data_IF_761104213774
#
_entry.id   IF_761104213774
#
_cell.length_a   1.000
_cell.length_b   1.000
_cell.length_c   1.000
_cell.angle_alpha   90.00
_cell.angle_beta   90.00
_cell.angle_gamma   90.00
#
_symmetry.space_group_name_H-M   'P 1'
#
loop_
_entity.id
_entity.type
_entity.pdbx_description
1 polymer ?
#
# COMPACT_ATOMS: atom_id res chain seq x y z
N UNK A 1 -12.42 -3.60 -22.96
CA UNK A 1 -11.13 -3.83 -23.40
C UNK A 1 -11.02 -4.72 -24.65
N UNK A 2 -10.50 -5.13 -25.95
CA UNK A 2 -10.55 -6.32 -26.42
C UNK A 2 -9.38 -7.31 -25.60
N UNK A 3 -9.71 -8.34 -25.67
CA UNK A 3 -8.89 -9.76 -24.91
C UNK A 3 -8.46 -10.26 -25.92
N UNK A 4 -8.53 -10.40 -27.15
CA UNK A 4 -7.69 -11.32 -27.96
C UNK A 4 -6.57 -10.96 -28.93
N UNK A 5 -6.60 -10.16 -28.53
CA UNK A 5 -5.10 -8.63 -29.32
C UNK A 5 -3.65 -9.29 -28.93
N UNK A 6 -2.79 -8.79 -29.39
CA UNK A 6 -1.56 -8.60 -28.50
C UNK A 6 -1.16 -7.18 -28.64
N UNK A 7 -1.08 -7.09 -27.14
CA UNK A 7 -0.35 -5.93 -26.84
C UNK A 7 0.89 -5.59 -26.06
N UNK A 8 1.44 -4.49 -26.41
CA UNK A 8 2.53 -3.74 -26.09
C UNK A 8 2.87 -2.35 -25.06
N UNK A 9 3.85 -2.48 -24.46
CA UNK A 9 4.36 -1.41 -23.82
C UNK A 9 5.83 -1.29 -23.19
N UNK A 10 6.41 -0.47 -22.57
CA UNK A 10 7.53 -0.28 -22.14
C UNK A 10 7.18 -0.41 -20.39
N UNK A 11 7.69 -1.44 -19.61
CA UNK A 11 8.14 -2.02 -18.28
C UNK A 11 8.91 -1.39 -17.61
N UNK A 12 9.76 -0.75 -18.25
CA UNK A 12 10.71 0.28 -16.94
C UNK A 12 10.17 1.75 -16.78
N UNK A 13 10.40 2.29 -15.71
CA UNK A 13 10.45 3.90 -15.93
C UNK A 13 10.73 4.50 -17.50
N UNK A 14 9.89 5.42 -17.25
CA UNK A 14 10.19 6.34 -18.48
C UNK A 14 11.34 7.25 -17.72
N UNK A 15 12.86 7.47 -18.89
CA UNK A 15 14.07 8.44 -18.57
C UNK A 15 14.99 7.74 -19.18
N UNK A 16 16.06 8.45 -19.09
CA UNK A 16 17.48 7.81 -19.58
C UNK A 16 18.28 6.36 -18.65
N UNK A 17 18.09 5.43 -19.36
CA UNK A 17 18.55 3.95 -18.14
C UNK A 17 19.54 3.25 -18.62
N UNK A 18 20.76 2.85 -18.22
CA UNK A 18 21.01 1.74 -19.17
C UNK A 18 20.48 1.00 -20.06
N UNK A 19 19.29 0.42 -19.73
CA UNK A 19 18.34 -0.63 -19.83
C UNK A 19 17.14 -0.46 -19.88
N UNK A 20 16.33 -0.44 -20.89
CA UNK A 20 14.58 -0.22 -21.24
C UNK A 20 14.08 -2.08 -21.39
N UNK A 21 13.15 -2.08 -21.25
CA UNK A 21 12.52 -3.76 -20.92
C UNK A 21 10.95 -3.08 -22.15
N UNK A 22 10.80 -3.47 -22.93
CA UNK A 22 9.44 -3.53 -23.85
C UNK A 22 8.52 -5.09 -23.83
N UNK A 23 7.65 -5.35 -23.46
CA UNK A 23 6.43 -6.14 -23.10
C UNK A 23 5.97 -6.34 -24.23
N UNK A 24 5.78 -7.32 -24.52
CA UNK A 24 4.59 -7.81 -25.51
C UNK A 24 3.80 -9.17 -24.61
N UNK A 25 2.61 -9.11 -24.93
CA UNK A 25 1.99 -10.14 -24.22
C UNK A 25 0.54 -10.71 -25.14
N UNK A 26 0.04 -11.65 -25.31
CA UNK A 26 -0.88 -12.47 -26.38
C UNK A 26 -0.80 -13.15 -27.45
N UNK A 27 -1.67 -13.75 -28.14
CA UNK A 27 -1.06 -14.83 -29.18
C UNK A 27 -0.02 -14.61 -30.13
N UNK A 28 0.10 -13.56 -30.37
CA UNK A 28 1.23 -13.40 -31.61
C UNK A 28 2.19 -12.53 -31.37
N UNK A 29 2.42 -12.34 -29.74
CA UNK A 29 3.65 -11.88 -28.83
C UNK A 29 5.07 -12.42 -29.65
N UNK A 30 5.09 -13.61 -29.56
CA UNK A 30 6.57 -14.25 -30.04
C UNK A 30 6.29 -13.81 -31.50
N UNK A 31 5.64 -14.44 -32.49
CA UNK A 31 4.84 -14.39 -33.91
C UNK A 31 5.52 -12.83 -34.55
N UNK A 32 5.15 -11.53 -33.71
CA UNK A 32 5.61 -10.44 -34.00
C UNK A 32 7.43 -9.68 -33.91
N UNK A 33 7.94 -10.57 -32.43
CA UNK A 33 8.90 -10.48 -32.08
C UNK A 33 10.46 -11.09 -33.26
N UNK A 34 9.75 -12.55 -33.28
CA UNK A 34 10.26 -13.52 -34.41
C UNK A 34 10.38 -12.49 -35.29
N UNK A 35 9.93 -11.76 -36.06
CA UNK A 35 9.59 -11.07 -37.31
C UNK A 35 11.00 -10.00 -37.38
N UNK A 36 11.42 -9.58 -36.69
CA UNK A 36 11.98 -8.50 -36.07
C UNK A 36 13.65 -8.95 -35.55
N UNK A 37 13.70 -10.44 -35.48
CA UNK A 37 14.67 -10.77 -34.12
C UNK A 37 15.42 -12.19 -35.38
N UNK A 38 16.10 -11.62 -36.44
CA UNK A 38 16.49 -12.75 -37.26
C UNK A 38 17.73 -13.44 -37.15
N UNK A 39 18.29 -13.51 -35.21
CA UNK A 39 19.42 -14.12 -34.65
C UNK A 39 19.19 -15.75 -34.42
N UNK A 40 17.65 -15.89 -34.18
CA UNK A 40 17.25 -17.14 -33.45
C UNK A 40 15.48 -17.50 -33.92
N UNK A 41 15.19 -18.08 -34.42
CA UNK A 41 13.68 -18.58 -34.66
C UNK A 41 13.13 -18.77 -33.17
N UNK A 42 12.49 -17.63 -32.43
CA UNK A 42 11.84 -17.76 -31.06
C UNK A 42 10.96 -18.58 -31.13
N UNK A 43 10.01 -19.10 -32.05
CA UNK A 43 9.02 -19.93 -32.56
C UNK A 43 9.53 -21.70 -31.95
N UNK A 44 10.51 -22.07 -31.97
CA UNK A 44 11.25 -22.99 -31.69
C UNK A 44 12.03 -23.37 -30.46
N UNK A 45 12.28 -22.11 -29.72
CA UNK A 45 12.70 -21.97 -28.21
C UNK A 45 12.07 -22.62 -27.07
N UNK A 46 12.41 -23.12 -25.88
CA UNK A 46 11.68 -23.23 -24.95
C UNK A 46 11.50 -22.20 -23.69
N UNK A 47 10.38 -21.72 -23.23
CA UNK A 47 9.84 -21.16 -22.43
C UNK A 47 10.70 -21.09 -21.42
N UNK A 48 10.78 -19.80 -20.73
CA UNK A 48 11.79 -18.91 -19.85
C UNK A 48 13.56 -19.14 -20.28
N UNK A 49 13.32 -18.67 -21.18
CA UNK A 49 14.78 -18.81 -22.37
C UNK A 49 15.32 -17.70 -22.67
N UNK A 50 16.53 -16.71 -22.60
CA UNK A 50 17.13 -15.75 -22.78
C UNK A 50 18.19 -15.79 -24.13
N UNK A 51 17.41 -14.98 -25.45
CA UNK A 51 18.74 -15.20 -26.57
C UNK A 51 18.62 -13.69 -26.73
N UNK A 52 20.35 -13.44 -27.10
CA UNK A 52 21.21 -12.62 -27.57
C UNK A 52 21.22 -12.15 -29.03
N UNK A 53 20.91 -11.31 -29.50
CA UNK A 53 20.83 -11.02 -30.75
C UNK A 53 20.79 -9.67 -31.22
N UNK A 54 20.54 -9.10 -32.58
CA UNK A 54 20.10 -7.73 -32.77
C UNK A 54 18.31 -7.38 -33.71
N UNK A 55 17.63 -6.68 -33.23
CA UNK A 55 16.26 -6.15 -33.45
C UNK A 55 16.60 -5.49 -34.72
N UNK A 56 16.46 -5.82 -35.92
CA UNK A 56 16.43 -5.79 -37.36
C UNK A 56 15.05 -5.11 -38.10
N UNK A 57 15.29 -4.55 -39.13
CA UNK A 57 13.86 -3.69 -40.09
C UNK A 57 14.22 -3.40 -41.28
N UNK A 58 14.11 -4.03 -42.01
CA UNK A 58 14.76 -3.97 -43.25
C UNK A 58 15.77 -3.31 -43.41
N UNK A 59 16.46 -4.81 -42.77
CA UNK A 59 18.21 -4.78 -43.20
C UNK A 59 18.92 -3.84 -42.60
N UNK A 60 18.69 -3.05 -41.78
CA UNK A 60 18.75 -2.08 -40.59
C UNK A 60 18.85 -2.38 -39.42
N UNK A 61 19.87 -2.26 -38.59
CA UNK A 61 19.53 -2.91 -37.27
C UNK A 61 19.81 -1.90 -36.28
N UNK A 62 18.79 -1.66 -35.44
CA UNK A 62 17.95 -0.47 -34.65
C UNK A 62 18.89 -0.83 -33.03
N UNK A 63 19.26 -2.25 -32.75
CA UNK A 63 19.63 -2.04 -31.04
C UNK A 63 20.00 -3.66 -31.39
N UNK A 64 21.07 -4.03 -30.52
CA UNK A 64 21.48 -5.44 -30.23
C UNK A 64 20.71 -5.30 -28.91
N UNK A 65 20.18 -6.50 -28.18
CA UNK A 65 18.95 -6.53 -27.23
C UNK A 65 19.48 -8.44 -26.89
N UNK A 66 18.43 -8.68 -25.35
CA UNK A 66 18.15 -9.74 -25.09
C UNK A 66 16.97 -9.75 -25.42
N UNK A 67 16.19 -11.23 -25.57
CA UNK A 67 14.86 -11.60 -26.04
C UNK A 67 14.68 -12.47 -25.09
N UNK A 68 13.74 -12.47 -24.00
CA UNK A 68 13.02 -13.27 -23.01
C UNK A 68 11.74 -14.05 -23.48
N UNK A 69 11.48 -15.15 -23.95
CA UNK A 69 9.96 -15.76 -24.05
C UNK A 69 10.05 -16.67 -23.07
N UNK A 70 8.23 -16.23 -23.14
CA UNK A 70 7.94 -17.01 -21.88
C UNK A 70 6.10 -17.54 -22.71
N UNK A 71 6.06 -18.83 -22.83
CA UNK A 71 5.03 -19.24 -23.46
C UNK A 71 4.04 -19.74 -22.74
N UNK A 72 2.75 -19.49 -22.87
CA UNK A 72 1.09 -19.69 -21.95
C UNK A 72 1.45 -21.43 -21.95
N UNK A 73 1.10 -21.79 -20.51
CA UNK A 73 0.14 -21.33 -19.83
C UNK A 73 1.37 -20.32 -18.65
N UNK A 74 2.88 -20.48 -18.42
CA UNK A 74 3.96 -20.08 -17.50
C UNK A 74 4.44 -18.79 -18.08
N UNK A 75 3.59 -17.68 -17.57
CA UNK A 75 3.61 -16.21 -17.89
C UNK A 75 2.71 -15.24 -17.11
N UNK A 76 3.18 -13.82 -16.40
CA UNK A 76 2.19 -13.14 -15.75
C UNK A 76 1.42 -13.16 -16.15
N UNK A 77 0.79 -13.35 -17.55
CA UNK A 77 -0.60 -12.86 -17.99
C UNK A 77 -1.38 -14.36 -18.16
N UNK A 78 -0.93 -15.93 -18.30
CA UNK A 78 -0.91 -16.80 -18.79
C UNK A 78 -0.85 -16.93 -20.22
N UNK A 79 -1.12 -16.05 -20.87
CA UNK A 79 -0.45 -16.12 -22.54
C UNK A 79 0.75 -15.83 -22.77
N UNK A 80 1.09 -15.95 -24.43
CA UNK A 80 2.86 -16.10 -24.74
C UNK A 80 2.85 -14.48 -24.26
N UNK A 81 3.92 -14.29 -23.65
CA UNK A 81 5.01 -12.59 -23.43
C UNK A 81 6.01 -12.96 -24.28
N UNK A 82 6.79 -11.60 -24.58
CA UNK A 82 8.06 -11.42 -25.16
C UNK A 82 8.34 -10.51 -24.52
N UNK A 83 9.60 -10.57 -23.96
CA UNK A 83 10.07 -8.80 -23.32
C UNK A 83 11.56 -8.62 -24.15
N UNK A 84 11.88 -7.71 -24.40
CA UNK A 84 12.89 -6.80 -25.52
C UNK A 84 13.30 -6.05 -24.15
N UNK A 85 14.90 -6.49 -23.97
CA UNK A 85 16.07 -5.60 -22.88
C UNK A 85 16.81 -4.94 -24.37
N UNK A 86 16.65 -3.46 -24.54
CA UNK A 86 17.43 -2.75 -25.04
C UNK A 86 18.22 -1.89 -24.55
N UNK A 87 18.87 -1.03 -25.36
CA UNK A 87 19.48 0.17 -24.78
C UNK A 87 18.57 1.18 -24.26
N UNK A 88 18.53 2.12 -22.90
CA UNK A 88 17.45 3.08 -22.41
C UNK A 88 17.45 4.24 -23.11
N UNK A 89 17.88 4.09 -24.63
CA UNK A 89 17.33 6.03 -25.23
C UNK A 89 16.10 5.46 -25.77
N UNK A 90 15.50 6.71 -25.36
CA UNK A 90 14.37 7.59 -26.14
C UNK A 90 13.70 7.03 -27.59
N UNK A 91 14.97 7.44 -28.35
CA UNK A 91 14.94 6.68 -29.90
C UNK A 91 14.87 5.32 -30.08
N UNK A 92 15.41 4.41 -29.58
CA UNK A 92 15.46 2.69 -29.57
C UNK A 92 13.85 2.67 -28.84
N UNK A 93 13.69 2.91 -27.81
CA UNK A 93 12.01 2.36 -26.94
C UNK A 93 11.18 2.77 -28.00
N UNK A 94 11.19 4.60 -28.73
CA UNK A 94 10.27 4.79 -29.78
C UNK A 94 10.19 4.03 -31.09
N UNK A 95 11.23 3.66 -31.31
CA UNK A 95 11.36 2.66 -32.11
C UNK A 95 10.86 1.25 -32.57
N UNK A 96 11.39 0.49 -31.40
CA UNK A 96 11.17 -0.70 -31.30
C UNK A 96 9.88 -0.77 -31.07
N UNK A 97 8.62 -0.02 -30.08
CA UNK A 97 7.55 -0.07 -30.20
C UNK A 97 6.60 0.21 -31.46
N UNK A 98 7.11 0.96 -32.19
CA UNK A 98 6.34 1.76 -33.20
C UNK A 98 6.38 0.40 -34.29
N UNK A 99 7.31 -0.42 -34.28
CA UNK A 99 7.61 -1.50 -35.35
C UNK A 99 6.70 -2.74 -34.69
N UNK A 100 6.74 -3.23 -33.41
CA UNK A 100 5.62 -4.31 -32.77
C UNK A 100 4.43 -3.84 -33.13
N UNK A 101 4.01 -2.05 -32.73
CA UNK A 101 2.59 -1.79 -33.66
C UNK A 101 2.10 -1.74 -34.66
N UNK A 102 3.13 -1.65 -35.44
CA UNK A 102 3.40 -1.94 -37.07
C UNK A 102 3.08 -3.06 -37.67
N UNK A 103 3.23 -4.05 -36.85
CA UNK A 103 3.60 -5.58 -37.15
C UNK A 103 2.07 -6.20 -36.09
N UNK A 104 1.23 -5.29 -35.98
CA UNK A 104 -0.32 -5.79 -35.05
C UNK A 104 -0.05 -6.03 -33.57
N UNK A 105 0.57 -5.29 -33.03
CA UNK A 105 0.44 -4.88 -31.34
C UNK A 105 -0.24 -3.83 -31.19
N UNK A 106 -1.05 -3.72 -30.26
CA UNK A 106 -1.45 -2.95 -29.69
C UNK A 106 -1.30 -2.05 -28.71
N UNK A 107 -1.11 -0.92 -28.15
CA UNK A 107 -0.72 0.00 -27.18
C UNK A 107 -1.44 -0.78 -26.32
N UNK A 108 -0.94 -0.58 -24.89
CA UNK A 108 -1.51 -1.66 -23.72
C UNK A 108 -1.99 -0.64 -23.22
N UNK A 109 -3.51 -0.43 -22.78
CA UNK A 109 -3.99 -0.01 -21.95
C UNK A 109 -2.78 0.05 -20.18
N UNK A 110 -3.83 1.42 -19.45
CA UNK A 110 -3.34 1.38 -18.21
C UNK A 110 -3.63 -0.03 -17.11
N UNK A 111 -2.46 -0.54 -17.07
CA UNK A 111 -2.97 -1.90 -15.70
C UNK A 111 -3.48 -3.29 -16.67
N UNK A 112 -3.14 -2.81 -17.42
CA UNK A 112 -4.09 -3.90 -18.72
C UNK A 112 -3.65 -5.82 -18.73
N UNK A 113 -1.51 -5.14 -18.40
CA UNK A 113 -1.00 -6.64 -18.08
C UNK A 113 -1.61 -7.32 -16.78
N UNK A 114 -2.03 -6.57 -15.54
CA UNK A 114 -2.39 -7.41 -14.28
C UNK A 114 -3.56 -7.81 -14.53
N UNK A 115 -4.51 -6.80 -15.49
CA UNK A 115 -6.17 -7.02 -15.70
C UNK A 115 -5.91 -8.47 -16.39
N UNK A 116 -4.79 -8.65 -17.32
CA UNK A 116 -5.14 -10.05 -18.20
C UNK A 116 -4.70 -11.30 -17.41
N UNK A 117 -3.95 -10.64 -16.21
CA UNK A 117 -3.61 -11.81 -15.42
C UNK A 117 -4.94 -12.09 -14.37
N UNK A 118 -5.14 -11.36 -13.75
CA UNK A 118 -6.26 -11.37 -13.21
C UNK A 118 -7.52 -12.31 -14.20
N UNK A 119 -7.96 -11.76 -15.22
CA UNK A 119 -8.80 -12.76 -15.84
C UNK A 119 -8.61 -14.01 -16.46
N UNK A 120 -7.37 -14.27 -16.53
CA UNK A 120 -6.69 -16.01 -16.93
C UNK A 120 -6.59 -16.17 -15.43
N UNK A 121 -7.45 -16.23 -14.24
CA UNK A 121 -6.80 -16.69 -12.98
C UNK A 121 -5.47 -17.05 -12.14
N UNK A 122 -4.52 -16.54 -13.06
CA UNK A 122 -3.25 -16.52 -12.37
C UNK A 122 -3.09 -15.77 -11.08
N UNK A 123 -4.26 -14.49 -10.86
CA UNK A 123 -3.66 -13.74 -9.39
C UNK A 123 -5.42 -13.72 -9.70
N UNK A 124 -6.12 -13.21 -8.04
CA UNK A 124 -7.16 -12.46 -7.77
C UNK A 124 -7.10 -11.38 -8.06
N UNK A 125 -8.53 -10.79 -7.53
CA UNK A 125 -8.68 -8.68 -7.78
C UNK A 125 -7.58 -8.43 -6.08
N UNK A 126 -7.65 -8.87 -5.21
CA UNK A 126 -6.47 -8.48 -4.50
C UNK A 126 -5.28 -8.18 -4.47
N UNK A 127 -5.09 -9.78 -4.93
CA UNK A 127 -3.29 -9.51 -5.36
C UNK A 127 -2.98 -9.08 -6.27
N UNK A 128 -4.12 -8.21 -7.31
CA UNK A 128 -3.80 -7.61 -8.61
C UNK A 128 -3.59 -6.02 -7.88
N UNK A 129 -4.16 -5.95 -6.87
CA UNK A 129 -4.28 -4.36 -6.06
C UNK A 129 -3.19 -4.07 -5.57
N UNK A 130 -2.45 -5.57 -4.95
CA UNK A 130 -1.03 -5.59 -4.04
C UNK A 130 -0.02 -5.84 -5.23
N UNK A 131 -0.49 -6.05 -6.18
CA UNK A 131 0.90 -5.65 -7.25
C UNK A 131 1.10 -4.22 -7.65
N UNK A 132 0.16 -3.07 -7.32
CA UNK A 132 0.48 -1.83 -7.83
C UNK A 132 0.89 -1.26 -6.26
N UNK A 133 0.53 -1.96 -5.19
CA UNK A 133 0.77 -1.04 -3.60
C UNK A 133 2.39 -1.74 -3.43
N UNK A 134 2.77 -2.98 -3.87
CA UNK A 134 4.06 -3.38 -4.07
C UNK A 134 5.13 -2.13 -4.67
N UNK A 135 4.74 -1.62 -5.99
CA UNK A 135 5.41 -0.55 -7.12
C UNK A 135 5.81 0.52 -5.89
N UNK A 136 4.26 1.35 -5.81
CA UNK A 136 4.54 2.11 -4.38
C UNK A 136 4.51 2.04 -3.28
N UNK A 137 5.33 1.07 -2.78
CA UNK A 137 5.85 0.75 -1.50
C UNK A 137 6.81 1.54 -0.90
N UNK A 138 7.32 3.15 -0.20
CA UNK A 138 7.96 3.60 0.27
C UNK A 138 8.60 3.32 1.26
N UNK A 139 8.32 2.22 2.21
CA UNK A 139 8.22 1.85 3.85
C UNK A 139 8.89 -0.02 3.50
N UNK A 140 9.49 -0.29 4.31
CA UNK A 140 9.74 -2.02 4.77
C UNK A 140 8.35 -2.30 4.88
N UNK A 141 7.88 -1.76 5.60
CA UNK A 141 6.53 -2.48 6.54
C UNK A 141 5.22 -2.35 5.43
N UNK A 142 5.53 -0.98 4.30
CA UNK A 142 4.39 -1.26 3.42
C UNK A 142 4.49 -2.29 2.37
N UNK A 143 6.17 -2.74 1.64
CA UNK A 143 6.40 -3.56 0.79
C UNK A 143 6.17 -5.23 2.02
N UNK A 144 6.60 -5.58 2.57
CA UNK A 144 6.04 -6.59 3.28
C UNK A 144 4.80 -6.93 3.55
N UNK A 145 4.43 -6.26 3.51
CA UNK A 145 2.74 -5.65 3.43
C UNK A 145 1.84 -6.68 1.79
N UNK A 146 2.28 -5.85 1.40
CA UNK A 146 2.33 -5.63 -0.15
C UNK A 146 2.71 -7.58 -1.04
N UNK A 147 4.08 -8.09 -0.16
CA UNK A 147 4.08 -9.06 -0.73
C UNK A 147 3.08 -10.03 -0.40
N UNK A 148 2.72 -9.99 1.03
CA UNK A 148 1.63 -11.20 1.67
C UNK A 148 0.51 -10.78 0.64
N UNK A 149 -0.13 -9.93 0.92
CA UNK A 149 -1.09 -10.11 -0.52
C UNK A 149 -0.48 -10.66 -1.41
N UNK A 150 0.27 -10.31 -2.05
CA UNK A 150 0.38 -10.97 -3.22
C UNK A 150 0.16 -12.27 -3.19
N UNK A 151 1.16 -13.12 -2.12
CA UNK A 151 1.25 -14.58 -1.72
C UNK A 151 -0.05 -15.08 -1.63
N UNK A 152 -0.80 -14.36 -1.65
CA UNK A 152 -2.34 -14.52 -1.62
C UNK A 152 -2.45 -15.26 0.11
N UNK A 153 -2.48 -14.76 1.14
CA UNK A 153 -2.66 -15.38 2.22
C UNK A 153 -4.00 -13.95 2.99
N UNK A 154 -4.23 -13.45 2.86
CA UNK A 154 -5.49 -12.75 2.98
C UNK A 154 -6.28 -13.39 2.13
N UNK A 155 -6.62 -13.66 0.41
CA UNK A 155 -7.38 -13.79 -0.43
C UNK A 155 -7.16 -15.47 0.08
N UNK A 156 -6.40 -16.57 0.33
CA UNK A 156 -7.12 -17.48 0.73
C UNK A 156 -7.93 -17.88 1.92
N UNK A 157 -7.33 -17.00 2.57
CA UNK A 157 -8.46 -16.97 4.11
C UNK A 157 -9.61 -16.74 4.23
N UNK A 158 -9.90 -15.70 2.87
CA UNK A 158 -11.40 -15.36 2.30
C UNK A 158 -12.29 -16.49 1.90
N UNK A 159 -11.27 -16.99 0.67
CA UNK A 159 -12.33 -17.91 0.23
C UNK A 159 -12.26 -19.37 0.49
N UNK A 160 -11.54 -19.41 2.13
CA UNK A 160 -11.98 -20.69 3.04
C UNK A 160 -13.40 -20.44 3.34
N UNK A 161 -13.32 -19.27 4.20
CA UNK A 161 -14.89 -18.87 4.77
C UNK A 161 -15.87 -19.06 3.84
N UNK A 162 -15.66 -18.36 2.70
CA UNK A 162 -16.59 -18.33 1.65
C UNK A 162 -17.37 -19.90 0.91
N UNK A 163 -16.31 -20.70 1.27
CA UNK A 163 -16.02 -21.98 0.86
C UNK A 163 -17.04 -22.83 1.91
N UNK A 164 -16.88 -22.47 2.90
CA UNK A 164 -16.94 -23.30 4.12
C UNK A 164 -18.40 -22.64 4.61
N UNK A 165 -18.82 -21.38 3.80
CA UNK A 165 -20.31 -20.59 4.05
C UNK A 165 -20.94 -21.05 2.84
N UNK A 166 -20.67 -21.42 1.81
CA UNK A 166 -21.38 -22.12 0.43
C UNK A 166 -22.06 -23.61 0.81
N UNK A 167 -20.82 -24.00 1.58
CA UNK A 167 -21.07 -25.76 1.68
C UNK A 167 -22.84 -25.53 2.81
N UNK A 168 -22.71 -24.54 4.20
CA UNK A 168 -23.45 -24.63 4.84
C UNK A 168 -24.88 -24.10 4.13
N UNK A 169 -24.55 -22.61 3.41
CA UNK A 169 -25.74 -22.51 2.53
C UNK A 169 -26.31 -23.49 1.50
N UNK A 170 -25.87 -24.69 1.05
CA UNK A 170 -26.29 -25.29 0.58
C UNK A 170 -27.12 -26.79 1.11
N UNK A 171 -26.67 -26.79 2.29
CA UNK A 171 -27.72 -27.84 3.74
C UNK A 171 -28.96 -26.54 3.81
N UNK A 172 -28.77 -25.80 4.13
CA UNK A 172 -29.89 -24.70 4.38
C UNK A 172 -30.75 -24.70 3.20
N UNK A 173 -30.53 -24.58 2.35
CA UNK A 173 -31.18 -24.70 1.03
C UNK A 173 -31.77 -26.30 0.68
N UNK A 174 -31.72 -27.21 1.03
CA UNK A 174 -31.78 -28.42 0.91
C UNK A 174 -33.06 -28.64 1.61
N UNK A 175 -32.93 -27.79 3.12
CA UNK A 175 -33.88 -28.19 4.31
C UNK A 175 -35.16 -26.79 3.81
N UNK A 176 -34.74 -25.84 2.95
CA UNK A 176 -36.13 -25.01 2.63
C UNK A 176 -36.75 -26.33 1.38
N UNK A 177 -36.17 -27.10 0.32
CA UNK A 177 -36.64 -27.64 -0.24
C UNK A 177 -37.53 -28.97 0.03
N UNK A 178 -37.30 -29.62 1.20
CA UNK A 178 -37.58 -30.48 2.16
C UNK A 178 -38.48 -30.01 3.34
N UNK A 179 -39.22 -29.09 3.19
CA UNK A 179 -39.89 -28.52 4.28
C UNK A 179 -40.89 -29.33 5.06
N UNK A 180 -41.54 -30.22 4.07
CA UNK A 180 -42.36 -30.99 4.64
C UNK A 180 -42.22 -32.24 4.89
N UNK A 181 -40.90 -32.73 4.84
CA UNK A 181 -40.82 -33.48 5.30
C UNK A 181 -40.00 -33.62 7.37
N UNK A 182 -39.88 -32.70 7.34
CA UNK A 182 -39.24 -32.51 9.04
C UNK A 182 -38.17 -32.86 8.97
N UNK A 183 -37.06 -32.66 8.39
CA UNK A 183 -35.70 -33.16 8.50
C UNK A 183 -34.51 -31.80 8.29
N UNK A 184 -34.00 -31.60 9.71
CA UNK A 184 -32.88 -30.69 9.26
C UNK A 184 -31.85 -31.00 9.06
N UNK A 185 -31.25 -30.33 7.74
CA UNK A 185 -30.24 -30.97 7.33
C UNK A 185 -28.68 -30.43 7.93
N UNK A 186 -28.81 -28.53 7.76
CA UNK A 186 -27.74 -28.21 8.71
C UNK A 186 -27.68 -27.93 10.11
N UNK A 187 -26.82 -28.49 10.50
CA UNK A 187 -25.99 -27.97 11.97
C UNK A 187 -26.42 -26.72 12.34
N UNK A 188 -26.85 -26.14 13.30
CA UNK A 188 -26.99 -24.63 13.71
C UNK A 188 -25.62 -24.02 14.67
N UNK A 189 -25.61 -24.91 15.29
CA UNK A 189 -23.88 -24.81 15.98
C UNK A 189 -22.90 -24.74 15.23
N UNK A 190 -22.84 -25.33 13.84
CA UNK A 190 -21.64 -25.41 13.14
C UNK A 190 -21.88 -24.05 12.26
N UNK A 191 -22.86 -23.35 12.13
CA UNK A 191 -23.11 -22.21 10.93
C UNK A 191 -22.94 -21.14 11.88
N UNK A 192 -23.52 -20.85 13.76
CA UNK A 192 -23.21 -20.37 14.76
C UNK A 192 -21.19 -19.68 14.53
N UNK A 193 -20.82 -20.79 15.20
CA UNK A 193 -19.56 -20.98 14.94
C UNK A 193 -18.48 -20.31 13.84
N UNK A 194 -19.08 -20.87 12.54
CA UNK A 194 -18.39 -20.51 11.07
C UNK A 194 -18.97 -18.79 11.26
N UNK A 195 -20.48 -18.17 11.45
CA UNK A 195 -20.40 -16.88 11.29
C UNK A 195 -19.56 -15.67 12.67
N UNK A 196 -18.99 -16.71 13.68
CA UNK A 196 -18.33 -15.98 14.70
C UNK A 196 -16.87 -15.55 14.21
N UNK A 197 -16.50 -16.98 13.68
CA UNK A 197 -15.09 -17.15 12.75
C UNK A 197 -14.86 -15.93 11.78
N UNK A 198 -15.73 -15.83 11.24
CA UNK A 198 -15.92 -15.16 9.83
C UNK A 198 -15.99 -13.23 10.41
N UNK A 199 -16.52 -12.98 11.79
CA UNK A 199 -16.82 -11.68 12.69
C UNK A 199 -15.67 -11.42 12.92
N UNK A 200 -15.11 -12.19 13.42
CA UNK A 200 -13.42 -12.18 14.21
C UNK A 200 -12.44 -11.80 13.50
N UNK A 201 -12.30 -12.42 11.99
CA UNK A 201 -11.11 -12.20 10.93
C UNK A 201 -11.56 -11.36 10.61
N UNK A 202 -13.09 -10.05 10.22
CA UNK A 202 -13.92 -9.68 9.33
C UNK A 202 -13.00 -7.97 10.31
N UNK A 203 -13.31 -8.13 11.48
CA UNK A 203 -13.11 -7.14 13.01
C UNK A 203 -11.82 -6.97 12.81
N UNK A 204 -10.69 -7.78 12.81
CA UNK A 204 -9.27 -7.73 13.04
C UNK A 204 -9.10 -6.84 11.25
N UNK A 205 -9.68 -7.03 10.38
CA UNK A 205 -9.56 -6.27 8.94
C UNK A 205 -9.77 -5.09 8.99
N UNK A 206 -10.94 -4.69 9.58
CA UNK A 206 -11.61 -3.38 9.99
C UNK A 206 -10.94 -2.36 11.05
N UNK A 207 -10.34 -3.02 11.63
CA UNK A 207 -9.38 -2.52 12.82
C UNK A 207 -8.12 -2.12 11.75
N UNK A 208 -7.64 -3.04 10.84
CA UNK A 208 -6.56 -2.64 10.19
C UNK A 208 -6.41 -1.10 9.53
N UNK A 209 -7.94 -1.38 8.93
CA UNK A 209 -8.25 0.03 7.66
C UNK A 209 -8.05 1.55 8.27
N UNK A 210 -8.31 1.44 9.82
CA UNK A 210 -7.86 2.58 10.68
C UNK A 210 -6.48 3.20 10.48
N UNK A 211 -5.32 1.97 10.36
CA UNK A 211 -3.84 2.26 10.54
C UNK A 211 -3.89 2.38 8.66
N UNK A 212 -4.31 2.39 8.08
CA UNK A 212 -4.15 2.17 6.31
C UNK A 212 -3.16 3.30 6.25
N UNK A 213 -4.33 4.78 6.24
CA UNK A 213 -4.20 6.04 5.69
C UNK A 213 -2.15 6.15 6.66
N UNK A 214 -1.86 5.39 7.68
CA UNK A 214 -0.39 6.29 8.37
C UNK A 214 0.09 5.66 7.46
N UNK A 215 0.51 4.48 7.20
CA UNK A 215 1.52 3.22 6.92
C UNK A 215 1.71 3.32 5.04
N UNK A 216 0.36 3.51 4.24
CA UNK A 216 0.41 4.02 2.92
C UNK A 216 0.90 5.02 2.29
N UNK A 217 0.41 5.99 2.85
CA UNK A 217 1.12 7.36 2.82
C UNK A 217 2.47 8.50 3.11
N UNK A 218 2.59 7.24 4.56
CA UNK A 218 3.42 7.83 5.47
C UNK A 218 2.61 8.64 6.55
N UNK A 219 3.36 8.55 7.98
CA UNK A 219 2.80 9.29 9.10
C UNK A 219 2.95 10.44 9.19
N UNK A 220 2.04 11.15 9.00
CA UNK A 220 2.36 12.37 9.35
C UNK A 220 2.28 13.22 10.20
N UNK A 221 3.34 14.01 10.63
CA UNK A 221 4.38 14.62 11.67
C UNK A 221 4.15 15.74 11.47
N UNK A 222 3.78 16.66 12.59
CA UNK A 222 3.73 17.95 12.88
C UNK A 222 4.47 17.99 13.86
N UNK A 223 5.35 19.36 13.61
CA UNK A 223 6.12 19.65 14.47
C UNK A 223 5.40 21.31 15.15
N UNK A 224 5.22 20.87 16.22
CA UNK A 224 4.70 22.46 17.25
C UNK A 224 5.25 22.85 18.63
N UNK A 225 5.12 24.23 18.64
CA UNK A 225 5.72 24.58 19.81
C UNK A 225 5.80 25.84 19.53
N UNK A 226 6.45 26.95 20.55
CA UNK A 226 6.53 28.31 20.42
C UNK A 226 7.58 28.89 19.17
N UNK A 227 7.40 30.38 19.26
CA UNK A 227 8.42 30.94 18.39
C UNK A 227 10.02 30.58 19.41
N UNK A 228 10.93 29.98 17.98
CA UNK A 228 12.08 29.63 18.68
C UNK A 228 12.95 28.56 19.89
N UNK A 229 11.97 27.65 19.64
CA UNK A 229 12.13 26.73 20.61
C UNK A 229 12.85 25.40 20.04
N UNK A 230 13.13 25.83 18.60
CA UNK A 230 14.59 24.72 17.98
C UNK A 230 13.71 23.78 17.04
N UNK A 231 12.48 24.02 16.44
CA UNK A 231 11.51 23.17 15.80
C UNK A 231 12.05 23.11 14.55
N UNK A 232 12.89 23.57 13.56
CA UNK A 232 13.58 23.84 12.67
C UNK A 232 15.01 23.07 12.47
N UNK A 233 15.81 23.41 13.65
CA UNK A 233 16.84 22.80 14.45
C UNK A 233 16.64 21.09 14.50
N UNK A 234 15.66 20.44 15.01
CA UNK A 234 15.18 19.31 14.88
C UNK A 234 14.86 18.51 13.72
N UNK A 235 14.24 19.01 13.18
CA UNK A 235 13.92 18.55 11.78
C UNK A 235 15.01 18.17 11.04
N UNK A 236 15.58 19.82 10.86
CA UNK A 236 16.71 19.63 9.80
C UNK A 236 18.17 18.17 10.08
N UNK A 237 17.94 18.35 12.05
CA UNK A 237 19.30 17.13 12.13
C UNK A 237 18.29 15.72 12.03
N UNK A 238 17.33 15.66 12.47
CA UNK A 238 16.32 14.23 11.94
C UNK A 238 16.96 13.88 10.95
N UNK A 239 16.50 14.77 9.58
CA UNK A 239 17.07 14.46 7.97
C UNK A 239 18.01 14.09 7.42
N UNK A 240 18.95 14.80 8.46
CA UNK A 240 20.80 14.98 8.18
C UNK A 240 20.87 13.22 8.57
N UNK A 241 20.34 13.03 9.53
CA UNK A 241 20.46 11.77 10.26
C UNK A 241 20.39 10.30 9.31
N UNK A 242 19.15 10.61 8.73
CA UNK A 242 18.55 9.76 8.01
C UNK A 242 19.46 9.75 6.84
N UNK A 243 19.77 10.87 6.25
CA UNK A 243 20.85 10.77 4.63
C UNK A 243 21.87 10.33 4.91
N UNK A 244 22.52 10.08 6.33
CA UNK A 244 23.60 10.07 6.79
C UNK A 244 24.06 8.56 6.72
N UNK A 245 22.36 7.51 7.11
CA UNK A 245 21.95 6.51 6.74
C UNK A 245 22.25 5.79 5.65
N UNK A 246 21.73 6.09 5.07
CA UNK A 246 21.29 5.95 3.20
C UNK A 246 22.23 6.41 2.30
N UNK A 247 23.31 6.73 2.62
CA UNK A 247 24.76 7.36 1.90
C UNK A 247 25.50 6.25 1.86
N UNK A 248 25.64 5.53 2.67
CA UNK A 248 26.28 4.16 2.51
C UNK A 248 25.93 3.24 1.58
N UNK A 249 24.85 2.71 0.70
CA UNK A 249 24.22 2.01 0.12
C UNK A 249 24.29 2.58 -1.16
N UNK A 250 25.28 1.72 -2.09
CA UNK A 250 25.33 2.21 -3.69
C UNK A 250 23.78 1.67 -3.96
N UNK A 251 22.98 2.43 -4.94
CA UNK A 251 22.00 2.82 -5.63
C UNK A 251 20.77 3.16 -4.92
N UNK A 252 20.09 3.30 -3.95
CA UNK A 252 19.23 4.13 -3.21
C UNK A 252 19.04 5.79 -4.20
N UNK A 253 17.46 5.65 -4.77
CA UNK A 253 17.64 7.36 -4.84
C UNK A 253 17.71 8.08 -3.83
N UNK A 254 18.49 8.90 -5.26
CA UNK A 254 18.71 10.33 -4.42
C UNK A 254 17.79 11.50 -4.00
N UNK A 255 16.65 10.88 -3.93
CA UNK A 255 15.28 11.74 -4.36
C UNK A 255 14.43 11.96 -2.87
N UNK A 256 15.34 11.77 -1.73
CA UNK A 256 14.71 12.11 -0.48
C UNK A 256 13.94 13.27 -0.59
N UNK A 257 12.58 12.99 -0.82
CA UNK A 257 11.62 14.32 -0.30
C UNK A 257 11.84 14.50 0.80
N UNK A 258 12.30 16.11 0.47
CA UNK A 258 13.17 16.96 2.02
C UNK A 258 12.49 17.43 2.83
N UNK A 259 11.11 16.58 2.97
CA UNK A 259 10.19 16.48 4.12
C UNK A 259 9.83 15.07 4.72
N UNK A 260 10.63 14.05 4.27
CA UNK A 260 10.67 12.66 5.01
C UNK A 260 11.79 12.03 5.21
N UNK A 261 11.66 11.58 6.31
CA UNK A 261 12.63 10.20 6.90
C UNK A 261 11.99 9.08 7.16
N UNK A 262 12.62 8.04 7.16
CA UNK A 262 12.43 6.30 8.13
C UNK A 262 12.70 6.24 9.37
N UNK A 263 11.61 5.66 9.65
CA UNK A 263 11.95 5.32 11.58
C UNK A 263 11.26 4.03 11.65
N UNK A 264 11.64 3.11 12.06
CA UNK A 264 11.05 1.45 12.56
C UNK A 264 10.93 1.02 11.30
N UNK A 265 11.67 1.07 10.16
CA UNK A 265 10.63 0.30 8.60
C UNK A 265 9.37 1.34 8.11
N UNK A 266 8.80 2.18 9.06
CA UNK A 266 7.49 3.57 8.62
C UNK A 266 8.31 4.69 7.72
N UNK A 267 7.71 5.52 6.89
CA UNK A 267 7.70 6.31 6.16
C UNK A 267 7.58 7.65 7.53
N UNK A 268 7.79 8.84 7.52
CA UNK A 268 7.56 9.78 8.74
C UNK A 268 7.56 10.87 7.53
N UNK A 269 6.23 11.56 7.17
CA UNK A 269 6.16 12.92 6.39
C UNK A 269 6.08 14.06 7.33
N UNK A 270 7.13 14.87 7.36
CA UNK A 270 6.50 16.33 7.85
C UNK A 270 5.84 17.56 7.33
N UNK A 271 4.87 17.39 8.29
CA UNK A 271 3.81 18.47 7.12
C UNK A 271 4.28 19.85 7.63
N UNK A 272 4.22 20.59 6.40
CA UNK A 272 4.36 22.52 6.29
C UNK A 272 6.02 22.80 6.50
N UNK A 273 6.55 22.18 6.20
CA UNK A 273 8.28 22.47 6.24
C UNK A 273 8.53 24.22 5.49
N UNK A 274 7.91 24.32 5.22
CA UNK A 274 7.86 25.75 4.05
C UNK A 274 8.01 26.93 4.87
N UNK A 275 7.08 26.94 6.31
CA UNK A 275 6.75 27.75 7.24
C UNK A 275 7.71 27.47 8.53
N UNK A 276 8.76 26.40 8.31
CA UNK A 276 9.68 26.15 9.02
C UNK A 276 10.87 26.47 8.58
N UNK A 277 11.13 26.19 7.26
CA UNK A 277 12.18 26.92 6.26
C UNK A 277 12.42 28.26 6.43
N UNK A 278 10.89 28.95 5.77
CA UNK A 278 10.85 30.24 5.67
C UNK A 278 10.55 31.11 6.68
N UNK A 279 11.49 31.75 7.42
CA UNK A 279 11.58 33.33 8.85
C UNK A 279 12.41 32.97 9.59
N UNK A 280 13.31 33.87 9.55
CA UNK A 280 13.93 34.07 10.88
C UNK A 280 12.91 35.61 11.17
N UNK A 281 12.09 36.36 9.99
CA UNK A 281 11.71 37.35 10.27
C UNK A 281 9.83 37.68 9.91
N UNK A 282 9.34 38.25 11.16
CA UNK A 282 8.08 38.90 10.81
C UNK A 282 6.47 37.70 10.56
N UNK A 283 6.80 36.47 10.08
CA UNK A 283 5.17 36.19 10.50
C UNK A 283 4.58 35.10 11.21
N UNK A 284 4.91 35.04 13.01
CA UNK A 284 4.94 34.33 14.04
C UNK A 284 3.28 34.27 13.77
N UNK A 285 2.39 34.72 13.68
CA UNK A 285 1.04 34.80 14.10
C UNK A 285 -0.06 34.04 12.96
N UNK A 286 0.76 34.08 11.88
CA UNK A 286 0.14 33.83 10.82
C UNK A 286 0.31 32.26 10.59
N UNK A 287 1.71 32.30 10.81
CA UNK A 287 1.89 30.40 11.55
C UNK A 287 1.28 29.22 12.59
N UNK A 288 1.22 29.93 13.34
CA UNK A 288 0.35 29.55 14.18
C UNK A 288 -1.20 29.22 14.20
N UNK A 289 -1.71 29.92 13.48
CA UNK A 289 -3.27 29.66 13.10
C UNK A 289 -3.41 28.62 12.07
N UNK A 290 -2.06 28.52 11.42
CA UNK A 290 -2.18 27.95 9.92
C UNK A 290 -1.75 25.94 10.23
N UNK A 291 -0.81 26.39 11.64
CA UNK A 291 -0.27 24.90 12.05
C UNK A 291 -1.15 24.54 12.99
N UNK A 292 -2.24 25.24 13.49
CA UNK A 292 -3.59 24.89 14.29
C UNK A 292 -4.79 24.17 13.36
N UNK A 293 -4.71 24.45 12.15
CA UNK A 293 -5.40 23.80 10.87
C UNK A 293 -4.73 22.68 10.06
N UNK A 294 -3.80 21.98 10.59
CA UNK A 294 -3.30 20.86 10.48
C UNK A 294 -3.30 20.28 11.50
N UNK A 295 -3.84 20.06 12.55
CA UNK A 295 -3.31 19.70 13.90
C UNK A 295 -4.40 17.87 13.72
N UNK A 296 -5.90 17.95 13.00
CA UNK A 296 -6.44 17.23 12.29
C UNK A 296 -5.90 16.26 11.40
N UNK A 297 -5.10 16.43 10.61
CA UNK A 297 -4.36 16.07 9.26
C UNK A 297 -3.33 15.50 10.25
N UNK A 298 -2.44 15.40 11.22
CA UNK A 298 -1.53 14.94 12.06
C UNK A 298 -2.17 13.91 12.71
N UNK A 299 -0.77 12.33 12.02
CA UNK A 299 -0.98 11.42 12.60
C UNK A 299 -0.36 11.48 14.07
N UNK A 300 0.46 12.01 14.05
CA UNK A 300 1.30 11.98 15.05
C UNK A 300 2.04 14.03 15.33
N UNK A 301 1.80 14.72 16.19
CA UNK A 301 2.59 15.74 17.39
C UNK A 301 3.98 15.85 17.73
N UNK A 302 4.51 16.53 17.04
CA UNK A 302 6.21 16.32 18.32
C UNK A 302 5.55 17.96 18.44
N UNK A 303 5.35 17.41 20.08
CA UNK A 303 5.52 18.93 20.87
C UNK A 303 6.52 19.78 21.45
N UNK A 304 7.34 20.71 20.67
CA UNK A 304 8.88 20.99 21.01
C UNK A 304 8.53 22.23 22.57
N UNK A 305 8.98 22.22 23.47
CA UNK A 305 9.35 22.92 24.28
C UNK A 305 10.67 23.44 25.11
N UNK A 306 10.69 24.52 24.64
CA UNK A 306 12.03 25.20 25.23
C UNK A 306 12.42 25.15 26.80
N UNK A 307 13.02 24.40 26.98
CA UNK A 307 13.57 24.00 28.65
C UNK A 307 14.17 25.20 29.32
N UNK A 308 14.83 25.95 29.02
CA UNK A 308 15.13 27.55 29.31
C UNK A 308 14.45 28.67 29.15
N UNK A 309 13.19 28.64 28.66
CA UNK A 309 12.49 30.18 28.25
C UNK A 309 10.62 29.34 28.38
N UNK A 310 10.27 28.49 29.94
CA UNK A 310 9.41 27.77 29.90
C UNK A 310 9.51 27.72 31.56
N UNK A 311 8.15 28.04 32.01
CA UNK A 311 7.61 27.71 33.49
C UNK A 311 6.51 26.69 33.63
N UNK A 312 6.67 26.20 35.01
CA UNK A 312 5.55 25.00 35.06
C UNK A 312 4.15 25.73 34.91
N UNK A 313 3.66 26.66 34.56
CA UNK A 313 2.15 27.43 34.84
C UNK A 313 2.29 27.45 32.72
N UNK A 314 3.08 27.75 32.31
CA UNK A 314 3.23 27.60 30.82
C UNK A 314 2.66 26.16 30.05
N UNK A 315 3.91 25.30 30.65
CA UNK A 315 3.58 23.90 30.61
C UNK A 315 2.37 23.43 30.79
N UNK A 316 1.76 23.38 32.14
CA UNK A 316 0.68 22.81 32.61
C UNK A 316 -0.75 23.58 31.63
N UNK A 317 -0.49 24.81 30.49
CA UNK A 317 -1.41 25.34 30.37
C UNK A 317 -1.48 24.82 28.87
N UNK A 318 0.08 24.52 28.55
CA UNK A 318 0.09 24.11 27.39
C UNK A 318 -0.53 22.25 27.08
N UNK A 319 0.43 21.36 27.85
CA UNK A 319 -0.27 19.98 27.91
C UNK A 319 -1.71 19.92 27.93
N UNK A 320 -2.76 20.89 28.29
CA UNK A 320 -3.73 21.37 28.57
C UNK A 320 -4.47 21.93 27.43
N UNK A 321 -4.23 21.76 26.87
CA UNK A 321 -4.67 22.88 25.60
C UNK A 321 -5.61 22.29 24.66
N UNK A 322 -7.08 22.57 24.63
CA UNK A 322 -7.72 21.58 23.40
C UNK A 322 -7.72 20.84 22.37
N UNK A 323 -6.70 21.98 22.03
CA UNK A 323 -6.30 21.42 20.52
C UNK A 323 -5.13 19.99 20.21
N UNK A 324 -4.57 19.70 21.71
CA UNK A 324 -3.83 18.45 22.01
C UNK A 324 -4.61 16.96 22.52
N UNK A 325 -6.14 17.62 22.51
CA UNK A 325 -6.96 16.99 23.39
C UNK A 325 -7.42 15.68 22.62
N UNK A 326 -6.75 13.93 22.52
CA UNK A 326 -7.07 12.87 22.26
C UNK A 326 -6.28 12.88 20.93
N UNK A 327 -5.44 13.93 20.68
CA UNK A 327 -4.18 13.64 19.61
C UNK A 327 -2.77 12.70 20.12
N UNK A 328 -2.20 12.03 18.96
CA UNK A 328 -1.07 11.14 19.49
C UNK A 328 0.15 12.42 19.86
N UNK A 329 0.54 12.63 20.90
CA UNK A 329 1.61 14.08 21.35
C UNK A 329 2.78 13.11 21.56
N UNK A 330 3.84 13.69 21.48
CA UNK A 330 5.30 13.33 22.19
C UNK A 330 5.78 14.71 22.36
N UNK A 331 5.97 14.84 23.31
CA UNK A 331 6.03 15.91 24.34
C UNK A 331 7.88 16.10 24.39
N UNK A 332 8.32 17.12 23.61
CA UNK A 332 9.86 17.25 23.71
C UNK A 332 10.53 17.87 24.26
N UNK A 333 11.56 18.54 25.60
CA UNK A 333 12.00 19.21 26.18
C UNK A 333 13.96 19.88 25.37
N UNK A 334 13.37 20.74 24.14
CA UNK A 334 14.87 21.44 23.60
C UNK A 334 15.62 21.81 24.06
N UNK A 335 16.84 22.35 24.03
CA UNK A 335 18.20 23.06 24.58
C UNK A 335 18.53 22.50 25.75
N UNK A 336 18.67 20.70 26.14
CA UNK A 336 18.64 20.30 27.03
C UNK A 336 20.36 20.84 27.69
N UNK A 337 21.21 21.27 26.73
CA UNK A 337 22.68 21.73 26.75
C UNK A 337 22.91 22.66 27.90
N UNK A 338 21.45 23.46 27.98
CA UNK A 338 21.70 25.08 28.47
C UNK A 338 21.04 25.18 30.19
N UNK A 339 21.37 26.03 30.78
CA UNK A 339 20.72 25.81 32.19
C UNK A 339 19.33 25.73 32.40
N UNK A 340 18.91 24.60 32.26
CA UNK A 340 17.33 24.30 32.86
C UNK A 340 17.07 24.94 34.38
N UNK A 341 16.05 25.60 34.71
CA UNK A 341 15.44 25.10 36.23
C UNK A 341 15.11 24.62 36.64
N UNK A 342 15.31 24.09 38.17
CA UNK A 342 15.33 22.85 38.65
C UNK A 342 13.63 22.08 38.72
N UNK A 343 13.00 23.24 38.54
CA UNK A 343 11.71 22.35 39.09
C UNK A 343 10.80 21.89 37.48
N UNK A 344 11.55 22.87 35.86
CA UNK A 344 11.46 22.19 35.00
C UNK A 344 11.83 20.90 34.72
N UNK A 345 12.97 20.62 34.81
CA UNK A 345 13.89 19.71 34.89
C UNK A 345 13.48 18.20 36.15
N UNK A 346 12.77 18.63 37.17
CA UNK A 346 11.98 17.60 37.59
C UNK A 346 10.91 17.21 37.27
N UNK A 347 10.09 18.12 36.62
CA UNK A 347 8.74 17.89 35.80
C UNK A 347 8.47 17.08 34.78
N UNK A 348 10.17 17.18 33.88
CA UNK A 348 10.42 16.24 32.68
C UNK A 348 10.58 14.87 33.17
N UNK A 349 11.65 14.57 34.45
CA UNK A 349 12.46 13.41 35.02
C UNK A 349 10.68 12.41 35.53
N UNK A 350 10.38 13.63 36.06
CA UNK A 350 9.03 12.42 37.12
C UNK A 350 7.60 12.63 35.82
N UNK A 351 7.82 13.00 34.80
CA UNK A 351 7.12 12.37 33.97
C UNK A 351 7.44 11.73 32.58
N UNK A 352 8.67 11.33 32.71
CA UNK A 352 9.32 10.24 31.96
C UNK A 352 9.39 11.24 30.44
N UNK A 353 9.28 12.84 30.18
CA UNK A 353 8.86 13.04 28.94
C UNK A 353 11.00 13.38 28.44
N UNK A 354 10.61 13.51 26.56
CA UNK A 354 12.70 13.48 26.81
C UNK A 354 13.10 14.55 26.52
N UNK A 355 13.78 14.65 26.85
CA UNK A 355 14.81 16.14 27.10
C UNK A 355 16.30 15.49 26.10
N UNK A 356 16.16 16.67 25.16
CA UNK A 356 17.20 16.35 23.80
C UNK A 356 17.48 17.98 23.88
N UNK A 357 18.72 17.97 23.25
CA UNK A 357 19.79 18.95 22.29
C UNK A 357 19.77 18.66 21.26
N UNK A 358 18.95 19.44 20.10
CA UNK A 358 19.04 18.96 18.74
C UNK A 358 20.23 19.19 18.16
N UNK A 359 21.23 19.92 18.66
CA UNK A 359 22.76 20.03 18.35
C UNK A 359 23.97 19.10 18.17
N UNK A 360 23.08 17.74 19.18
CA UNK A 360 23.55 16.16 19.40
C UNK A 360 23.01 15.37 18.70
N UNK A 361 23.63 14.64 18.24
CA UNK A 361 23.34 13.67 17.02
C UNK A 361 22.44 12.65 17.93
N UNK A 362 22.92 11.88 19.53
CA UNK A 362 22.56 11.14 19.91
C UNK A 362 21.33 11.24 20.58
N UNK A 363 20.68 13.01 21.06
CA UNK A 363 20.02 13.18 21.33
C UNK A 363 18.61 13.20 20.04
N UNK A 364 18.95 12.89 19.34
CA UNK A 364 18.11 12.99 17.66
C UNK A 364 17.89 11.54 17.95
N UNK A 365 19.06 10.40 17.54
CA UNK A 365 18.93 9.35 17.63
C UNK A 365 17.86 9.05 18.57
N UNK A 366 18.17 9.20 20.11
CA UNK A 366 16.66 8.67 20.98
C UNK A 366 15.17 9.40 20.63
N UNK A 367 15.09 10.72 20.15
CA UNK A 367 14.10 11.15 19.96
C UNK A 367 13.93 10.05 18.94
N UNK A 368 14.39 9.26 18.20
CA UNK A 368 13.96 8.76 16.72
C UNK A 368 13.66 7.35 17.54
N UNK A 369 14.23 6.95 18.41
CA UNK A 369 14.13 5.66 19.15
C UNK A 369 12.68 5.99 19.93
N UNK A 370 12.33 6.49 20.32
CA UNK A 370 10.92 7.07 20.88
C UNK A 370 9.77 7.28 19.96
N UNK A 371 9.96 7.68 19.06
CA UNK A 371 9.09 7.99 17.96
C UNK A 371 8.86 6.42 17.22
N UNK A 372 9.86 5.62 17.29
CA UNK A 372 9.30 4.45 16.69
C UNK A 372 8.97 3.50 17.86
N UNK A 373 9.05 3.81 18.69
CA UNK A 373 8.29 2.66 20.18
C UNK A 373 7.05 3.62 20.37
N UNK A 374 6.61 4.91 19.55
CA UNK A 374 5.40 5.57 20.22
C UNK A 374 4.39 5.22 18.70
N UNK A 375 5.46 4.68 17.83
CA UNK A 375 4.53 4.36 16.48
C UNK A 375 4.02 2.73 16.87
N UNK A 376 4.65 1.86 16.85
CA UNK A 376 4.55 0.25 17.13
C UNK A 376 3.88 0.13 18.09
N UNK A 377 3.67 1.01 19.14
CA UNK A 377 2.60 0.97 20.55
C UNK A 377 1.27 1.34 19.70
N UNK A 378 1.21 2.58 19.16
CA UNK A 378 -0.16 3.03 19.45
C UNK A 378 -0.78 3.25 17.50
N UNK A 379 -0.29 3.34 16.29
CA UNK A 379 -0.13 3.63 15.08
C UNK A 379 0.39 2.53 14.82
N UNK A 380 1.05 1.40 14.68
CA UNK A 380 1.48 -0.11 13.96
C UNK A 380 1.15 -1.17 15.10
N UNK A 381 0.54 -1.92 14.78
CA UNK A 381 0.35 -3.14 15.40
C UNK A 381 1.23 -3.77 14.52
N UNK A 382 2.04 -4.78 14.90
CA UNK A 382 3.12 -5.68 14.45
C UNK A 382 2.52 -7.18 14.15
N UNK A 383 1.11 -6.95 14.72
CA UNK A 383 0.12 -8.69 14.33
C UNK A 383 -0.63 -7.66 12.83
N UNK A 384 -0.48 -6.24 12.55
CA UNK A 384 -1.32 -6.49 11.41
C UNK A 384 -0.57 -6.33 9.67
N UNK A 385 -0.33 -7.78 9.84
CA UNK A 385 0.00 -8.45 8.49
C UNK A 385 -0.56 -8.04 7.03
N UNK A 386 -1.70 -7.25 7.20
CA UNK A 386 -2.41 -7.11 6.10
C UNK A 386 -3.53 -5.87 6.25
N UNK A 387 -3.19 -5.31 5.32
CA UNK A 387 -3.82 -3.93 5.07
C UNK A 387 -5.32 -4.23 3.80
N UNK A 388 -6.31 -3.34 4.16
CA UNK A 388 -7.57 -3.41 3.19
C UNK A 388 -7.74 -1.94 3.01
N UNK A 389 -7.51 -1.77 1.14
CA UNK A 389 -8.10 -0.30 0.99
C UNK A 389 -9.55 -0.09 1.10
N UNK A 390 -10.34 0.82 0.69
CA UNK A 390 -11.58 1.64 0.55
C UNK A 390 -12.53 0.64 -0.23
N UNK A 391 -12.38 0.24 -1.08
CA UNK A 391 -13.30 -1.21 -1.73
C UNK A 391 -13.08 -2.36 -0.64
N UNK A 392 -11.71 -3.08 -0.25
CA UNK A 392 -12.23 -3.99 0.81
C UNK A 392 -13.49 -3.50 2.11
N UNK A 393 -12.81 -2.12 2.45
CA UNK A 393 -13.64 -1.71 3.94
C UNK A 393 -15.29 -2.02 3.01
N UNK A 394 -15.65 -1.08 2.36
CA UNK A 394 -17.07 -1.00 2.08
C UNK A 394 -17.33 -2.61 2.29
N UNK A 395 -16.83 -3.44 1.59
CA UNK A 395 -17.51 -4.69 1.32
C UNK A 395 -17.62 -5.60 2.68
N UNK A 396 -16.48 -5.86 3.34
CA UNK A 396 -16.01 -6.21 4.70
C UNK A 396 -16.78 -5.72 5.77
N UNK A 397 -17.97 -3.80 5.37
CA UNK A 397 -18.61 -3.73 6.04
C UNK A 397 -20.08 -4.43 5.94
N UNK A 398 -20.34 -4.21 4.69
CA UNK A 398 -21.75 -5.28 4.01
C UNK A 398 -21.69 -6.82 4.75
N UNK A 399 -20.41 -7.26 4.58
CA UNK A 399 -20.26 -8.43 5.40
C UNK A 399 -20.92 -8.42 6.92
N UNK A 400 -20.12 -7.85 7.56
CA UNK A 400 -20.31 -7.33 9.19
C UNK A 400 -22.10 -7.76 8.95
N UNK A 401 -22.78 -6.41 8.46
CA UNK A 401 -24.05 -6.04 8.25
C UNK A 401 -25.22 -7.36 7.91
N UNK A 402 -24.66 -8.29 6.70
CA UNK A 402 -25.56 -9.54 6.46
C UNK A 402 -24.98 -10.42 7.39
N UNK A 403 -23.77 -10.61 8.08
CA UNK A 403 -23.47 -11.86 8.98
C UNK A 403 -24.44 -11.64 10.16
N UNK A 404 -24.62 -10.40 10.78
CA UNK A 404 -25.04 -10.28 12.14
C UNK A 404 -26.36 -10.06 11.82
N UNK A 405 -27.34 -9.46 10.50
CA UNK A 405 -28.63 -10.08 9.85
C UNK A 405 -29.22 -11.77 9.97
N UNK A 406 -27.74 -12.28 9.88
CA UNK A 406 -27.79 -14.08 9.45
C UNK A 406 -27.79 -14.61 11.48
N UNK A 407 -27.46 -14.01 12.11
CA UNK A 407 -27.32 -14.32 13.73
C UNK A 407 -28.37 -13.97 14.36
N UNK A 408 -28.98 -13.06 13.87
CA UNK A 408 -30.46 -11.87 14.54
C UNK A 408 -31.79 -13.10 14.38
N UNK A 409 -31.76 -13.38 12.87
CA UNK A 409 -32.39 -14.38 12.60
C UNK A 409 -32.49 -15.67 12.77
N UNK A 410 -31.41 -15.98 12.95
CA UNK A 410 -31.06 -17.33 13.87
C UNK A 410 -32.03 -17.51 15.13
N UNK A 411 -31.19 -16.37 16.11
CA UNK A 411 -31.47 -16.53 17.41
C UNK A 411 -33.21 -16.02 17.36
N UNK A 412 -34.15 -15.73 16.77
CA UNK A 412 -35.28 -15.19 16.56
C UNK A 412 -36.13 -16.03 16.33
N UNK A 413 -35.31 -17.46 15.87
CA UNK A 413 -36.09 -18.59 14.97
C UNK A 413 -36.98 -18.32 13.06
N UNK A 414 -36.30 -17.48 13.13
CA UNK A 414 -37.36 -16.90 11.73
C UNK A 414 -36.76 -17.84 10.79
N UNK A 415 -38.02 -17.78 9.80
CA UNK A 415 -38.02 -18.55 8.60
C UNK A 415 -36.59 -18.49 7.74
N UNK A 416 -36.46 -19.97 7.28
CA UNK A 416 -35.29 -20.12 6.98
C UNK A 416 -34.78 -19.43 5.05
N UNK A 417 -35.78 -18.91 5.10
CA UNK A 417 -35.82 -18.33 3.50
C UNK A 417 -34.58 -16.94 3.85
N UNK A 418 -35.27 -16.51 5.47
CA UNK A 418 -34.42 -14.92 5.44
C UNK A 418 -33.08 -15.18 5.70
N UNK A 419 -32.48 -16.55 6.39
CA UNK A 419 -31.33 -16.89 6.46
C UNK A 419 -30.86 -17.21 5.46
N UNK A 420 -31.19 -17.47 4.26
CA UNK A 420 -30.44 -18.12 3.00
C UNK A 420 -29.99 -16.67 2.50
N UNK A 421 -31.35 -16.06 2.05
CA UNK A 421 -31.25 -14.79 1.47
C UNK A 421 -29.88 -13.59 2.14
N UNK A 422 -30.13 -13.73 3.84
CA UNK A 422 -28.56 -13.17 4.15
C UNK A 422 -27.74 -13.46 3.86
N UNK A 423 -27.27 -14.61 4.02
CA UNK A 423 -26.09 -15.58 3.88
C UNK A 423 -25.76 -15.66 2.14
N UNK A 424 -26.31 -15.68 1.02
CA UNK A 424 -26.31 -15.21 -0.24
C UNK A 424 -25.52 -13.43 -0.37
N UNK A 425 -26.23 -12.97 0.51
CA UNK A 425 -25.78 -11.23 0.40
C UNK A 425 -24.18 -11.26 0.73
N UNK A 426 -23.60 -11.74 2.38
CA UNK A 426 -22.97 -11.98 2.63
C UNK A 426 -21.86 -12.84 2.06
N UNK A 427 -22.33 -14.10 1.38
CA UNK A 427 -20.99 -14.35 -0.09
C UNK A 427 -20.96 -13.61 -0.68
N UNK A 428 -21.74 -12.41 -1.49
CA UNK A 428 -21.57 -11.31 -2.65
C UNK A 428 -20.76 -10.60 -2.09
N UNK A 429 -20.61 -9.90 -1.40
CA UNK A 429 -19.39 -9.02 -0.49
C UNK A 429 -18.28 -9.75 -0.44
N UNK A 430 -18.09 -10.46 -0.16
CA UNK A 430 -16.98 -11.78 0.29
C UNK A 430 -16.38 -12.08 -0.99
N UNK A 431 -17.25 -12.31 -2.27
CA UNK A 431 -16.79 -12.08 -3.26
C UNK A 431 -16.35 -10.82 -4.15
N UNK A 432 -17.23 -10.12 -3.73
CA UNK A 432 -16.47 -8.48 -4.36
C UNK A 432 -15.03 -8.24 -4.04
N UNK A 433 -14.30 -9.03 -2.61
CA UNK A 433 -13.03 -8.80 -2.63
C UNK A 433 -11.95 -9.42 -3.35
N UNK A 434 -12.55 -10.66 -3.29
CA UNK A 434 -11.49 -11.89 -4.29
C UNK A 434 -11.49 -11.01 -5.83
N UNK A 435 -13.02 -10.67 -6.10
CA UNK A 435 -12.94 -10.27 -7.42
C UNK A 435 -13.77 -11.77 -8.23
N UNK A 436 -14.29 -12.66 -7.25
CA UNK A 436 -14.96 -13.53 -8.04
C UNK A 436 -16.90 -12.94 -8.34
N UNK A 437 -17.43 -11.88 -7.74
CA UNK A 437 -18.19 -11.12 -8.18
C UNK A 437 -17.69 -9.97 -8.36
N UNK A 438 -17.44 -9.43 -9.65
CA UNK A 438 -16.99 -7.74 -10.06
C UNK A 438 -18.28 -7.15 -10.92
N UNK A 439 -18.08 -5.84 -11.20
CA UNK A 439 -18.45 -5.55 -12.69
C UNK A 439 -17.66 -4.78 -13.72
N UNK A 440 -17.71 -4.49 -14.60
CA UNK A 440 -16.44 -4.13 -15.20
C UNK A 440 -16.33 -2.63 -15.01
N UNK A 441 -17.53 -1.46 -14.48
CA UNK A 441 -16.96 -0.63 -13.81
C UNK A 441 -15.57 -0.33 -13.01
N UNK A 442 -16.23 -1.12 -11.66
CA UNK A 442 -14.72 -1.55 -10.32
C UNK A 442 -13.58 -1.54 -11.19
N UNK A 443 -13.72 -2.95 -12.36
CA UNK A 443 -12.49 -2.81 -12.68
C UNK A 443 -11.55 -1.76 -13.53
N UNK A 444 -12.63 -1.39 -14.23
CA UNK A 444 -11.86 -0.47 -15.09
C UNK A 444 -11.52 0.74 -13.62
N UNK A 445 -12.05 1.23 -13.04
CA UNK A 445 -11.39 2.21 -12.38
C UNK A 445 -10.20 1.74 -11.03
N UNK A 446 -10.36 0.55 -11.06
CA UNK A 446 -9.14 -0.39 -10.27
C UNK A 446 -7.91 0.26 -11.38
N UNK A 447 -7.68 -0.68 -12.19
CA UNK A 447 -6.54 -0.59 -13.23
C UNK A 447 -6.39 0.58 -14.01
N UNK A 448 -6.95 1.47 -13.82
CA UNK A 448 -6.99 2.86 -14.66
C UNK A 448 -6.04 3.76 -13.32
N UNK A 449 -5.43 3.17 -12.18
CA UNK A 449 -4.79 3.83 -11.32
C UNK A 449 -3.20 3.61 -11.62
N UNK A 450 -3.24 2.40 -12.26
CA UNK A 450 -1.73 1.28 -12.89
C UNK A 450 -1.27 2.40 -13.77
N UNK A 451 0.41 1.83 -13.58
CA UNK A 451 1.12 2.03 -14.59
C UNK A 451 0.78 1.58 -16.28
N UNK A 452 1.24 2.16 -17.14
CA UNK A 452 1.14 1.82 -18.53
C UNK A 452 2.27 0.58 -18.10
N UNK A 453 2.27 -0.66 -18.63
CA UNK A 453 3.31 -1.64 -18.85
C UNK A 453 3.33 -2.51 -17.74
N UNK A 454 2.21 -2.06 -17.01
CA UNK A 454 1.34 -3.10 -16.46
C UNK A 454 0.07 -3.57 -15.99
#
# INVERSE_FOLDING_TARGET
MKLNDTIVAQSTPQGKGAIAIIRLSGKDSIKIVNSLFPSKDLTKVDTHTIHYGNIEYKDSIIDEVLVSVFKEPNSYTKENIVEISCHGADFIIKKILSLTIKLGARVADKGEFTFRSFLSGNMDLSQAEAVSDLISSNSENSHKIAINHIKGVFSNKIKKLRKDLINLSSLLELELDFSEEDVEFANRNQLEKLLNEILSFNNVLLESYKLNNVIKDGINVLILGKPNVGKSTILNGLIEEDKAIISDIPGTTRDVLDDTITVGGNLLRFIDTAGIRETEDKIEQIGIKKALNQVDNASLILYVIDLNNTDLKSLTSESNSKFLKNKNVIYVGNKSDLKIEKEVNSYFKKNDLLMISANKSNDLSNLKDKIDLFISRNLVNEESSIMINERHFTSLTNVNESINNVKKNLNNKSNTDLLAMDIKYALNHLGEITGEVTNDEILGNIFSKFCIGK
#
